data_IF_076618469785
#
_entry.id   IF_076618469785
#
_cell.length_a   1.000
_cell.length_b   1.000
_cell.length_c   1.000
_cell.angle_alpha   90.00
_cell.angle_beta   90.00
_cell.angle_gamma   90.00
#
_symmetry.space_group_name_H-M   'P 1'
#
loop_
_entity.id
_entity.type
_entity.pdbx_description
1 polymer ?
#
# COMPACT_ATOMS: atom_id res chain seq x y z
N UNK A 1 -22.15 3.94 7.62
CA UNK A 1 -22.19 2.45 8.42
C UNK A 1 -21.31 1.52 7.24
N UNK A 2 -20.22 1.75 8.72
CA UNK A 2 -18.73 1.02 7.93
C UNK A 2 -18.48 -0.89 7.94
N UNK A 3 -18.57 -1.29 7.20
CA UNK A 3 -19.04 -2.71 6.79
C UNK A 3 -17.36 -3.78 7.08
N UNK A 4 -17.19 -3.49 8.32
CA UNK A 4 -16.69 -4.36 8.70
C UNK A 4 -15.89 -5.81 8.59
N UNK A 5 -17.44 -6.58 8.24
CA UNK A 5 -17.49 -7.51 8.22
C UNK A 5 -17.95 -8.58 6.66
N UNK A 6 -17.31 -7.20 5.69
CA UNK A 6 -17.24 -7.54 4.13
C UNK A 6 -16.40 -8.52 3.66
N UNK A 7 -16.55 -9.46 3.52
CA UNK A 7 -15.59 -10.32 3.02
C UNK A 7 -15.26 -10.08 1.69
N UNK A 8 -13.49 -9.28 1.90
CA UNK A 8 -13.28 -8.83 0.46
C UNK A 8 -13.35 -10.19 -0.34
N UNK A 9 -13.68 -10.94 -1.71
CA UNK A 9 -13.55 -12.00 -2.24
C UNK A 9 -12.26 -12.34 -2.47
N UNK A 10 -11.91 -13.65 -2.66
CA UNK A 10 -10.43 -14.19 -3.27
C UNK A 10 -9.92 -13.06 -5.14
N UNK A 11 -9.17 -12.88 -4.70
CA UNK A 11 -8.69 -11.84 -5.93
C UNK A 11 -7.45 -13.09 -6.62
N UNK A 12 -7.85 -12.93 -7.53
CA UNK A 12 -6.92 -13.85 -8.78
C UNK A 12 -5.83 -12.89 -9.18
N UNK A 13 -4.21 -13.39 -8.54
CA UNK A 13 -3.38 -12.04 -9.03
C UNK A 13 -3.20 -12.76 -10.65
N UNK A 14 -2.52 -11.54 -11.19
CA UNK A 14 -1.95 -12.18 -12.78
C UNK A 14 -0.71 -13.31 -12.48
N UNK A 15 -0.66 -14.58 -13.05
CA UNK A 15 0.53 -15.34 -12.91
C UNK A 15 1.87 -14.99 -13.15
N UNK A 16 2.24 -14.12 -14.01
CA UNK A 16 3.10 -13.19 -13.82
C UNK A 16 3.70 -12.00 -13.14
N UNK A 17 2.61 -11.89 -12.05
CA UNK A 17 2.81 -10.89 -10.84
C UNK A 17 3.98 -10.85 -10.05
N UNK A 18 4.45 -9.83 -10.32
CA UNK A 18 6.09 -9.92 -9.28
C UNK A 18 6.13 -8.94 -8.04
N UNK A 19 4.97 -8.18 -8.36
CA UNK A 19 4.43 -7.19 -6.49
C UNK A 19 3.10 -6.69 -6.54
N UNK A 20 2.67 -6.18 -5.83
CA UNK A 20 1.56 -5.75 -5.45
C UNK A 20 1.80 -4.46 -4.78
N UNK A 21 1.48 -3.35 -5.25
CA UNK A 21 1.45 -1.81 -4.84
C UNK A 21 0.03 -1.76 -3.98
N UNK A 22 -0.06 -1.46 -2.53
CA UNK A 22 -0.87 -0.73 -1.96
C UNK A 22 -1.20 0.62 -1.40
N UNK A 23 -1.77 1.61 -2.26
CA UNK A 23 -1.95 2.15 -1.73
C UNK A 23 -3.13 3.61 -1.26
N UNK A 24 -2.43 4.17 0.13
CA UNK A 24 -3.06 4.45 0.82
C UNK A 24 -3.94 3.33 1.72
N UNK A 25 -3.44 3.26 3.35
CA UNK A 25 -3.62 1.94 3.97
C UNK A 25 -4.88 1.91 4.79
N UNK A 26 -5.79 3.12 4.60
CA UNK A 26 -7.07 3.39 5.74
C UNK A 26 -8.20 2.20 4.95
N UNK A 27 -7.86 2.24 3.97
CA UNK A 27 -8.88 1.07 3.43
C UNK A 27 -8.82 -0.54 3.58
N UNK A 28 -9.14 -0.75 4.64
CA UNK A 28 -9.01 -2.43 5.78
C UNK A 28 -9.15 -3.62 4.46
N UNK A 29 -7.91 -3.63 3.32
CA UNK A 29 -7.78 -4.77 2.33
C UNK A 29 -6.28 -5.49 2.89
N UNK A 30 -6.59 -5.65 4.06
CA UNK A 30 -5.17 -6.11 4.77
C UNK A 30 -5.05 -7.87 4.74
N UNK A 31 -6.51 -8.47 4.14
CA UNK A 31 -6.48 -9.62 3.16
C UNK A 31 -5.87 -9.91 1.80
N UNK A 32 -5.75 -8.57 1.25
CA UNK A 32 -5.54 -8.67 -0.51
C UNK A 32 -3.94 -8.88 -0.09
N UNK A 33 -3.61 -8.20 0.65
CA UNK A 33 -1.96 -8.37 0.91
C UNK A 33 -1.44 -9.48 1.46
N UNK A 34 -2.34 -10.18 2.78
CA UNK A 34 -2.32 -11.37 2.93
C UNK A 34 -2.00 -12.77 1.90
N UNK A 35 -2.99 -12.50 0.98
CA UNK A 35 -2.61 -13.41 -0.37
C UNK A 35 -1.91 -12.83 -0.76
N UNK A 36 -1.65 -12.20 -1.61
CA UNK A 36 -0.41 -11.85 -2.49
C UNK A 36 0.63 -12.08 -1.76
N UNK A 37 1.31 -12.01 -0.43
CA UNK A 37 2.18 -12.62 0.25
C UNK A 37 2.48 -13.96 0.28
N UNK A 38 1.13 -14.78 0.44
CA UNK A 38 0.69 -16.30 0.43
C UNK A 38 1.32 -16.83 -1.29
N UNK A 39 1.00 -15.99 -2.31
CA UNK A 39 1.17 -15.77 -3.78
C UNK A 39 2.17 -15.55 -4.58
N UNK A 40 3.54 -15.11 -3.50
CA UNK A 40 4.89 -14.99 -3.93
C UNK A 40 5.21 -13.50 -4.39
N UNK A 41 3.93 -12.66 -4.77
CA UNK A 41 4.50 -11.18 -5.37
C UNK A 41 5.07 -10.55 -3.62
N UNK A 42 5.83 -9.60 -3.78
CA UNK A 42 6.37 -8.43 -3.02
C UNK A 42 5.58 -7.71 -2.80
N UNK A 43 4.96 -7.31 -1.68
CA UNK A 43 4.40 -6.14 -1.11
C UNK A 43 4.54 -4.90 -0.99
N UNK A 44 4.70 -3.50 -1.47
CA UNK A 44 5.06 -2.27 -1.30
C UNK A 44 3.81 -1.80 -1.03
N UNK A 45 3.89 -0.86 0.34
CA UNK A 45 3.14 0.00 0.79
C UNK A 45 3.19 1.39 0.33
N UNK A 46 2.66 2.06 0.10
CA UNK A 46 2.78 3.63 -0.30
C UNK A 46 1.96 4.48 0.48
N UNK A 47 2.28 4.78 1.78
CA UNK A 47 2.04 6.08 2.65
C UNK A 47 2.68 6.80 3.27
N UNK A 48 2.62 7.98 3.24
CA UNK A 48 3.34 8.94 4.27
C UNK A 48 3.51 8.63 5.50
N UNK A 49 2.93 7.77 6.36
CA UNK A 49 2.59 7.87 7.99
C UNK A 49 2.37 8.85 8.33
N UNK A 50 1.61 9.70 8.03
CA UNK A 50 1.36 11.20 8.39
C UNK A 50 0.70 11.77 7.47
N UNK A 51 0.83 13.05 8.07
CA UNK A 51 0.33 14.52 7.10
C UNK A 51 0.15 15.54 7.98
N UNK A 52 0.62 16.80 7.29
CA UNK A 52 1.13 17.80 7.82
C UNK A 52 -0.38 18.64 8.92
N UNK A 53 0.02 19.36 9.74
CA UNK A 53 -1.04 19.85 10.37
C UNK A 53 -1.72 21.53 9.98
N UNK A 54 -2.51 22.46 10.47
CA UNK A 54 -2.30 23.65 10.13
C UNK A 54 -1.19 24.33 10.61
N UNK A 55 -0.93 23.86 12.16
CA UNK A 55 0.19 24.67 12.67
C UNK A 55 1.60 24.46 12.34
N UNK A 56 2.05 23.75 10.95
CA UNK A 56 3.20 22.76 10.35
C UNK A 56 3.70 21.89 10.84
N UNK A 57 2.94 21.43 12.13
CA UNK A 57 3.96 20.46 12.46
C UNK A 57 3.49 19.06 11.91
N UNK A 58 3.85 17.91 12.05
CA UNK A 58 3.42 16.39 11.53
C UNK A 58 2.81 15.71 12.17
N UNK A 59 1.56 15.24 11.87
CA UNK A 59 1.11 14.34 12.50
C UNK A 59 1.41 13.14 12.00
N UNK A 60 2.21 12.01 13.20
CA UNK A 60 2.55 10.70 12.68
C UNK A 60 1.41 9.87 12.93
N UNK A 61 1.40 8.85 12.31
CA UNK A 61 0.79 7.59 12.38
C UNK A 61 1.50 6.42 12.27
N UNK A 62 1.66 5.32 12.75
CA UNK A 62 2.01 4.36 12.45
C UNK A 62 1.12 3.52 11.63
N UNK A 63 1.56 2.75 10.57
CA UNK A 63 1.12 1.73 9.93
C UNK A 63 0.97 0.66 10.57
N UNK A 64 -0.23 -0.08 10.78
CA UNK A 64 -0.40 -1.16 11.42
C UNK A 64 -0.30 -2.47 10.40
N UNK A 65 -0.39 -2.29 9.25
CA UNK A 65 -0.46 -3.66 8.74
C UNK A 65 0.52 -4.17 7.58
N UNK A 66 1.83 -3.34 7.55
CA UNK A 66 3.06 -3.91 7.25
C UNK A 66 3.34 -5.42 8.15
N UNK A 67 4.05 -5.90 7.22
CA UNK A 67 4.44 -7.20 7.71
C UNK A 67 5.78 -7.23 7.41
N UNK A 68 6.90 -8.53 8.23
CA UNK A 68 8.24 -8.38 8.10
C UNK A 68 7.89 -9.10 6.31
N UNK A 69 9.02 -8.29 5.60
CA UNK A 69 9.52 -8.71 4.76
C UNK A 69 8.49 -7.63 3.67
N UNK A 70 8.03 -6.61 3.52
CA UNK A 70 7.21 -5.94 2.92
C UNK A 70 7.78 -4.46 2.91
N UNK A 71 7.77 -3.51 1.51
CA UNK A 71 8.47 -2.24 1.70
C UNK A 71 7.76 -1.35 1.94
N UNK A 72 8.08 -0.39 3.01
CA UNK A 72 6.71 1.02 3.11
C UNK A 72 7.84 1.98 2.10
N UNK A 73 7.29 2.46 1.44
CA UNK A 73 7.40 3.74 0.64
C UNK A 73 6.67 4.79 1.62
N UNK A 74 7.65 5.76 2.07
CA UNK A 74 6.95 7.13 2.75
C UNK A 74 7.02 8.00 1.87
N UNK A 75 5.97 8.01 0.91
CA UNK A 75 5.75 9.03 0.07
C UNK A 75 3.80 9.13 -0.23
N UNK A 76 3.59 10.37 -0.43
CA UNK A 76 2.00 10.67 -1.07
C UNK A 76 1.68 10.13 -2.11
N UNK A 77 0.47 9.20 -2.65
CA UNK A 77 0.38 8.49 -3.03
C UNK A 77 0.39 9.26 -4.88
N UNK A 78 0.78 10.40 -4.77
CA UNK A 78 0.60 11.26 -6.35
C UNK A 78 2.25 11.82 -6.66
N UNK A 79 3.17 11.28 -5.49
CA UNK A 79 4.69 11.33 -5.63
C UNK A 79 4.61 10.11 -6.08
N UNK A 80 4.50 9.18 -5.53
CA UNK A 80 5.10 7.74 -5.42
C UNK A 80 4.75 7.15 -6.62
N UNK A 81 3.36 7.50 -7.05
CA UNK A 81 3.17 7.17 -8.21
C UNK A 81 3.57 7.81 -9.99
N UNK A 82 3.93 9.24 -9.61
CA UNK A 82 4.71 10.09 -10.07
C UNK A 82 5.90 9.64 -10.79
N UNK A 83 6.66 9.24 -10.01
CA UNK A 83 7.96 8.47 -9.41
C UNK A 83 8.26 7.13 -10.22
N UNK A 84 7.26 6.31 -10.17
CA UNK A 84 6.82 5.28 -10.23
C UNK A 84 6.96 5.22 -11.96
N UNK A 85 5.86 6.66 -12.55
CA UNK A 85 6.09 6.50 -13.96
C UNK A 85 7.09 6.93 -14.69
N UNK A 86 7.62 8.01 -13.87
CA UNK A 86 8.91 8.00 -14.99
C UNK A 86 10.43 7.29 -14.59
N UNK A 87 10.26 6.24 -14.13
CA UNK A 87 11.10 5.06 -13.60
C UNK A 87 10.76 3.97 -14.48
N UNK A 88 9.31 3.90 -15.10
CA UNK A 88 9.25 2.90 -16.23
C UNK A 88 9.30 3.67 -17.31
N UNK A 89 9.05 4.96 -17.43
CA UNK A 89 9.20 5.22 -19.12
C UNK A 89 10.85 5.85 -18.80
N UNK A 90 12.13 5.05 -18.28
CA UNK A 90 12.95 5.37 -18.48
C UNK A 90 13.84 3.72 -18.56
N UNK A 91 12.97 2.72 -18.52
CA UNK A 91 12.96 1.37 -18.94
C UNK A 91 13.06 0.64 -19.86
#
# INVERSE_FOLDING_TARGET
>A
MRRYDQRIPPVTFHPDAKALVVIGLHADRRWVAKRAREAGPKVFLVDPEGFPRPDGSWFEYPLEAPQSGDVVVRQTAAAAVSELERLLNLA
#
